data_IF_339751119101
#
_entry.id   IF_339751119101
#
_cell.length_a   1.000
_cell.length_b   1.000
_cell.length_c   1.000
_cell.angle_alpha   90.00
_cell.angle_beta   90.00
_cell.angle_gamma   90.00
#
_symmetry.space_group_name_H-M   'P 1'
#
loop_
_entity.id
_entity.type
_entity.pdbx_description
1 polymer ?
#
# COMPACT_ATOMS: atom_id res chain seq x y z
N UNK A 1 22.35 13.63 -28.78
CA UNK A 1 21.67 12.06 -28.24
C UNK A 1 22.42 10.81 -28.81
N UNK A 2 22.94 10.94 -30.27
CA UNK A 2 23.53 9.55 -30.38
C UNK A 2 25.06 9.68 -29.52
N UNK A 3 26.03 10.43 -29.21
CA UNK A 3 27.18 10.44 -28.47
C UNK A 3 26.67 10.07 -27.14
N UNK A 4 25.65 10.17 -26.39
CA UNK A 4 25.35 10.10 -24.92
C UNK A 4 24.94 8.44 -25.12
N UNK A 5 24.11 7.89 -25.75
CA UNK A 5 24.00 6.09 -26.21
C UNK A 5 25.22 5.34 -26.16
N UNK A 6 26.35 6.19 -27.32
CA UNK A 6 27.27 5.54 -27.22
C UNK A 6 28.30 5.41 -25.64
N UNK A 7 28.22 6.77 -25.31
CA UNK A 7 28.88 6.73 -23.45
C UNK A 7 28.06 6.18 -22.95
N UNK A 8 26.93 5.70 -22.39
CA UNK A 8 26.31 5.08 -22.09
C UNK A 8 26.60 3.21 -21.99
N UNK A 9 26.69 3.03 -23.74
CA UNK A 9 27.25 1.70 -23.84
C UNK A 9 28.62 1.54 -23.62
N UNK A 10 29.25 2.25 -22.61
CA UNK A 10 30.44 1.71 -22.11
C UNK A 10 30.64 1.50 -20.59
N UNK A 11 29.45 2.18 -20.29
CA UNK A 11 28.91 2.15 -18.42
C UNK A 11 28.49 0.07 -18.24
N UNK A 12 29.14 -0.10 -17.47
CA UNK A 12 29.54 -1.48 -17.08
C UNK A 12 27.49 -1.77 -16.13
N UNK A 13 26.92 -2.46 -17.18
CA UNK A 13 25.28 -2.52 -17.29
C UNK A 13 24.97 -3.95 -16.12
N UNK A 14 25.69 -3.73 -14.68
CA UNK A 14 25.63 -4.37 -13.79
C UNK A 14 23.92 -4.93 -13.27
N UNK A 15 23.88 -3.65 -13.09
CA UNK A 15 22.24 -3.42 -12.63
C UNK A 15 21.21 -3.93 -13.28
N UNK A 16 21.56 -4.04 -14.67
CA UNK A 16 20.89 -4.52 -15.95
C UNK A 16 20.94 -5.99 -15.95
N UNK A 17 22.10 -6.36 -16.02
CA UNK A 17 22.55 -8.04 -15.70
C UNK A 17 21.64 -8.68 -14.42
N UNK A 18 22.17 -7.98 -12.81
CA UNK A 18 21.36 -8.57 -12.22
C UNK A 18 20.09 -8.39 -12.06
N UNK A 19 18.96 -8.00 -13.05
CA UNK A 19 17.61 -7.79 -12.67
C UNK A 19 17.33 -8.74 -14.15
N UNK A 20 18.05 -9.05 -14.98
CA UNK A 20 17.94 -9.76 -15.62
C UNK A 20 17.89 -11.12 -15.38
N UNK A 21 18.84 -11.38 -14.69
CA UNK A 21 19.23 -12.31 -13.88
C UNK A 21 18.25 -13.30 -13.17
N UNK A 22 17.95 -11.97 -12.15
CA UNK A 22 16.43 -12.38 -11.37
C UNK A 22 15.49 -12.62 -12.16
N UNK A 23 14.80 -11.48 -13.20
CA UNK A 23 14.02 -12.09 -14.07
C UNK A 23 13.66 -13.43 -14.74
N UNK A 24 14.63 -14.05 -14.91
CA UNK A 24 14.89 -15.42 -15.70
C UNK A 24 14.49 -16.03 -14.28
N UNK A 25 15.67 -16.27 -13.39
CA UNK A 25 15.30 -16.92 -12.29
C UNK A 25 14.16 -17.10 -11.85
N UNK A 26 13.13 -16.38 -11.55
CA UNK A 26 11.62 -15.86 -11.55
C UNK A 26 10.96 -16.75 -12.53
N UNK A 27 10.99 -16.35 -13.78
CA UNK A 27 10.23 -17.07 -14.63
C UNK A 27 10.66 -18.87 -15.25
N UNK A 28 11.64 -18.92 -14.54
CA UNK A 28 12.28 -20.69 -14.28
C UNK A 28 11.43 -21.20 -13.05
N UNK A 29 11.74 -20.52 -12.00
CA UNK A 29 10.52 -21.22 -10.71
C UNK A 29 9.04 -21.02 -10.68
N UNK A 30 8.53 -19.96 -11.79
CA UNK A 30 7.46 -20.14 -11.87
C UNK A 30 6.90 -21.30 -13.32
N UNK A 31 7.38 -21.40 -14.12
CA UNK A 31 7.17 -22.63 -15.12
C UNK A 31 7.26 -24.33 -14.28
N UNK A 32 8.23 -23.87 -13.03
CA UNK A 32 8.46 -25.48 -12.27
C UNK A 32 7.14 -25.46 -11.83
N UNK A 33 5.63 -24.27 -11.24
CA UNK A 33 4.98 -24.80 -10.89
C UNK A 33 3.74 -25.24 -11.63
N UNK A 34 3.58 -25.52 -13.09
CA UNK A 34 3.14 -26.15 -13.80
C UNK A 34 2.10 -25.46 -14.70
N UNK A 35 1.62 -24.60 -14.34
CA UNK A 35 0.49 -23.97 -14.80
C UNK A 35 1.60 -23.04 -15.93
N UNK A 36 0.96 -23.01 -17.58
CA UNK A 36 1.81 -22.08 -18.44
C UNK A 36 1.88 -21.04 -18.26
N UNK A 37 3.09 -20.20 -17.92
CA UNK A 37 3.96 -19.26 -17.68
C UNK A 37 4.27 -18.43 -18.82
N UNK A 38 3.91 -17.25 -19.40
CA UNK A 38 4.13 -16.16 -20.91
C UNK A 38 4.70 -15.04 -19.69
N UNK A 39 5.85 -14.82 -20.48
CA UNK A 39 6.40 -13.03 -20.21
C UNK A 39 5.86 -12.06 -21.48
N UNK A 40 5.95 -11.16 -21.25
CA UNK A 40 5.61 -10.03 -22.29
C UNK A 40 6.60 -8.63 -21.93
N UNK A 41 6.57 -7.94 -23.00
CA UNK A 41 7.27 -6.65 -22.61
C UNK A 41 6.36 -5.51 -22.32
N UNK A 42 7.18 -4.91 -21.18
CA UNK A 42 6.15 -3.46 -20.97
C UNK A 42 6.07 -2.25 -21.58
N UNK A 43 6.70 -2.60 -23.14
CA UNK A 43 6.51 -1.99 -24.36
C UNK A 43 5.43 -1.87 -25.19
N UNK A 44 5.01 -3.88 -24.81
CA UNK A 44 3.27 -4.20 -25.57
C UNK A 44 2.18 -3.92 -24.43
N UNK A 45 2.91 -4.29 -23.50
CA UNK A 45 1.96 -3.50 -21.87
C UNK A 45 1.12 -1.74 -22.02
N UNK A 46 2.37 -0.89 -22.70
CA UNK A 46 2.25 0.46 -22.93
C UNK A 46 1.42 0.47 -24.43
N UNK A 47 1.65 -0.33 -25.49
CA UNK A 47 0.95 0.00 -26.70
C UNK A 47 -0.47 -0.34 -26.42
N UNK A 48 -0.68 -2.10 -25.74
CA UNK A 48 -2.09 -2.28 -25.90
C UNK A 48 -2.89 -1.29 -24.67
N UNK A 49 -2.58 -0.46 -23.81
CA UNK A 49 -2.75 -0.17 -22.79
C UNK A 49 -3.10 1.18 -23.61
N UNK A 50 -2.32 2.36 -25.06
CA UNK A 50 -2.47 2.85 -25.49
C UNK A 50 -3.94 3.15 -26.47
N UNK A 51 -3.74 1.57 -27.02
CA UNK A 51 -4.97 1.17 -28.24
C UNK A 51 -6.53 1.09 -27.58
N UNK A 52 -6.66 0.71 -26.30
CA UNK A 52 -7.57 0.77 -25.52
C UNK A 52 -8.12 2.17 -24.59
N UNK A 53 -7.04 2.99 -25.11
CA UNK A 53 -7.31 4.38 -24.53
C UNK A 53 -7.35 4.39 -22.43
N UNK A 54 -6.77 3.27 -22.34
CA UNK A 54 -6.71 3.22 -20.63
C UNK A 54 -5.55 4.49 -20.10
N UNK A 55 -6.20 4.88 -18.96
CA UNK A 55 -5.32 5.85 -17.85
C UNK A 55 -4.22 4.70 -17.48
N UNK A 56 -2.40 5.30 -17.33
CA UNK A 56 -1.77 4.42 -16.64
C UNK A 56 -1.80 4.33 -15.23
N UNK A 57 -2.05 2.95 -14.97
CA UNK A 57 -2.31 2.48 -13.73
C UNK A 57 -1.91 1.00 -13.24
N UNK A 58 -1.26 0.35 -12.04
CA UNK A 58 -1.46 -0.71 -12.04
C UNK A 58 -2.31 -1.82 -12.13
N UNK A 59 -3.49 -1.25 -11.92
CA UNK A 59 -5.18 -1.92 -12.44
C UNK A 59 -4.86 -2.10 -13.70
N UNK A 60 -5.00 -1.29 -14.47
CA UNK A 60 -5.48 -0.91 -16.09
C UNK A 60 -3.98 -1.70 -16.59
N UNK A 61 -2.78 -1.61 -16.44
CA UNK A 61 -1.67 -2.15 -16.93
C UNK A 61 -2.03 -3.95 -16.76
N UNK A 62 -2.50 -4.58 -15.76
CA UNK A 62 -2.46 -5.95 -15.83
C UNK A 62 -3.79 -6.46 -16.54
N UNK A 63 -4.59 -5.49 -16.99
CA UNK A 63 -5.28 -5.88 -18.04
C UNK A 63 -4.83 -6.08 -19.81
N UNK A 64 -3.59 -4.69 -19.92
CA UNK A 64 -2.84 -4.30 -20.97
C UNK A 64 -1.46 -5.54 -21.01
N UNK A 65 -1.50 -6.17 -19.97
CA UNK A 65 -0.71 -7.26 -20.56
C UNK A 65 -0.96 -8.39 -21.02
N UNK A 66 -0.19 -8.92 -22.19
CA UNK A 66 -0.21 -10.11 -22.92
C UNK A 66 -0.61 -9.69 -24.24
N UNK A 67 -0.86 -10.91 -25.35
CA UNK A 67 -1.34 -10.50 -26.54
C UNK A 67 -2.67 -10.25 -26.25
N UNK A 68 -3.03 -8.91 -27.16
CA UNK A 68 -4.16 -9.07 -27.57
C UNK A 68 -4.42 -8.84 -28.68
N UNK A 69 -5.36 -9.51 -29.03
CA UNK A 69 -6.09 -9.89 -30.65
C UNK A 69 -6.75 -8.48 -31.18
N UNK A 70 -6.66 -8.23 -32.18
CA UNK A 70 -7.19 -6.95 -32.98
C UNK A 70 -8.60 -6.88 -32.65
N UNK A 71 -9.45 -7.86 -32.00
CA UNK A 71 -10.49 -7.80 -31.96
C UNK A 71 -11.24 -7.61 -30.00
N UNK A 72 -9.83 -7.50 -29.68
CA UNK A 72 -10.28 -8.05 -28.27
C UNK A 72 -10.47 -6.52 -27.81
N UNK A 73 -11.79 -6.41 -26.75
CA UNK A 73 -12.22 -4.86 -26.69
C UNK A 73 -12.13 -4.86 -25.10
N UNK A 74 -11.52 -4.03 -24.14
CA UNK A 74 -11.71 -3.89 -22.76
C UNK A 74 -12.93 -3.10 -22.21
N UNK A 75 -14.39 -3.63 -22.36
CA UNK A 75 -15.35 -2.90 -21.93
C UNK A 75 -15.75 -2.60 -21.02
N UNK A 76 -15.05 -3.07 -19.98
CA UNK A 76 -15.24 -2.51 -18.59
C UNK A 76 -14.22 -3.07 -17.71
N UNK A 77 -13.80 -2.00 -16.82
CA UNK A 77 -13.17 -2.32 -15.29
C UNK A 77 -13.71 -1.64 -13.92
N UNK A 78 -13.12 -2.38 -12.90
CA UNK A 78 -13.93 -1.67 -11.48
C UNK A 78 -13.72 -0.17 -11.00
N UNK A 79 -14.67 0.73 -11.29
CA UNK A 79 -14.30 2.02 -10.93
C UNK A 79 -13.93 2.38 -9.14
N UNK A 80 -13.81 1.68 -8.29
CA UNK A 80 -13.05 1.33 -7.27
C UNK A 80 -12.24 0.04 -7.59
N UNK A 81 -10.95 0.43 -6.89
CA UNK A 81 -9.81 -0.05 -6.05
C UNK A 81 -9.50 -0.03 -4.42
N UNK A 82 -9.62 -1.65 -4.19
CA UNK A 82 -8.85 -1.70 -2.75
C UNK A 82 -7.66 -1.36 -3.18
N UNK A 83 -7.55 -0.25 -1.87
CA UNK A 83 -5.45 -0.36 -1.66
C UNK A 83 -5.20 -0.81 -0.50
N UNK A 84 -4.28 -1.93 -0.38
CA UNK A 84 -3.69 -2.12 0.94
C UNK A 84 -2.43 -1.61 0.80
N UNK A 85 -1.98 -0.57 1.94
CA UNK A 85 -0.35 -0.13 2.27
C UNK A 85 0.05 -0.92 3.22
N UNK A 86 1.52 -1.71 3.27
CA UNK A 86 2.12 -1.49 4.42
C UNK A 86 1.89 -0.99 5.55
N UNK A 87 2.33 -1.11 6.77
CA UNK A 87 2.24 0.09 7.75
C UNK A 87 3.01 -0.40 9.06
N UNK A 88 3.46 -1.65 9.18
CA UNK A 88 4.23 -2.24 9.78
C UNK A 88 3.97 -2.88 11.08
N UNK A 89 4.49 -4.02 11.65
CA UNK A 89 3.65 -4.78 12.76
C UNK A 89 4.39 -4.12 14.36
N UNK A 90 4.84 -2.91 14.04
CA UNK A 90 5.10 -2.17 15.75
C UNK A 90 6.68 -1.84 15.42
N UNK A 91 7.19 -1.80 16.52
CA UNK A 91 8.57 -2.00 16.89
C UNK A 91 9.54 -3.64 17.96
N UNK A 92 10.00 -3.80 17.17
CA UNK A 92 10.66 -4.84 18.07
C UNK A 92 11.26 -4.45 18.91
N UNK A 93 11.62 -3.21 19.28
CA UNK A 93 12.40 -2.90 20.69
C UNK A 93 11.58 -2.74 21.64
N UNK A 94 11.24 -3.25 22.76
CA UNK A 94 10.60 -2.92 23.84
C UNK A 94 10.93 -1.73 24.94
N UNK A 95 12.37 -1.42 24.88
CA UNK A 95 12.88 -0.24 25.84
C UNK A 95 13.13 0.85 24.92
N UNK A 96 12.37 2.21 25.23
CA UNK A 96 12.96 3.21 24.47
C UNK A 96 13.98 4.12 25.10
N UNK A 97 15.06 4.30 24.25
CA UNK A 97 15.49 5.44 24.96
C UNK A 97 15.81 6.79 24.86
N UNK A 98 16.97 7.30 25.76
CA UNK A 98 16.39 8.67 25.96
C UNK A 98 17.33 9.38 24.31
N UNK A 99 17.51 10.81 24.44
CA UNK A 99 18.17 11.23 23.43
C UNK A 99 19.80 10.70 23.26
N UNK A 100 20.61 10.35 24.30
CA UNK A 100 21.31 9.94 25.02
C UNK A 100 22.08 8.33 24.66
N UNK A 101 20.51 7.37 24.32
CA UNK A 101 20.68 5.70 24.53
C UNK A 101 20.62 5.22 25.85
N UNK A 102 20.41 6.04 26.65
CA UNK A 102 19.96 5.46 27.63
C UNK A 102 18.60 4.68 28.19
N UNK A 103 18.27 3.79 28.79
CA UNK A 103 16.83 2.74 29.06
C UNK A 103 16.17 3.85 29.72
N UNK A 104 14.70 4.47 29.17
CA UNK A 104 14.03 5.54 29.95
C UNK A 104 12.77 4.80 30.07
N UNK A 105 12.13 4.10 29.04
CA UNK A 105 10.70 3.05 29.23
C UNK A 105 10.61 1.96 28.67
N UNK A 106 10.46 0.80 29.55
CA UNK A 106 10.03 -0.45 29.31
C UNK A 106 8.47 -0.59 28.93
N UNK A 107 8.33 -1.43 27.53
CA UNK A 107 7.06 -1.30 27.22
C UNK A 107 6.42 -2.72 27.52
N UNK A 108 5.23 -2.92 27.68
CA UNK A 108 5.03 -4.44 28.41
C UNK A 108 4.89 -5.60 27.36
N UNK A 109 5.18 -6.25 27.97
CA UNK A 109 4.75 -7.94 27.51
C UNK A 109 3.62 -8.24 26.84
N UNK A 110 2.46 -7.58 27.36
CA UNK A 110 1.44 -7.66 27.10
C UNK A 110 0.81 -6.52 25.77
N UNK A 111 0.57 -7.34 24.45
CA UNK A 111 0.27 -6.66 23.65
C UNK A 111 -0.70 -6.12 23.47
N UNK A 112 -2.15 -6.89 24.11
CA UNK A 112 -3.74 -6.32 24.62
C UNK A 112 -4.21 -5.98 25.45
N UNK A 113 -4.44 -4.95 25.88
CA UNK A 113 -5.57 -4.60 26.77
C UNK A 113 -6.66 -4.61 26.64
N UNK A 114 -8.57 -4.74 27.60
CA UNK A 114 -8.85 -4.64 27.19
C UNK A 114 -10.03 -4.71 26.26
N UNK A 115 -8.95 -5.93 25.18
CA UNK A 115 -9.41 -6.57 24.05
C UNK A 115 -8.85 -5.45 22.71
N UNK A 116 -8.17 -4.59 23.03
CA UNK A 116 -7.58 -3.87 21.78
C UNK A 116 -6.08 -3.80 22.02
N UNK A 117 -4.95 -3.58 20.99
CA UNK A 117 -4.07 -3.87 20.49
C UNK A 117 -3.51 -2.65 19.88
N UNK A 118 -2.02 -1.58 20.24
CA UNK A 118 -1.82 -0.61 19.59
C UNK A 118 -1.84 -1.19 17.56
N UNK A 119 -2.55 0.30 17.00
CA UNK A 119 -2.74 0.18 15.75
C UNK A 119 -3.84 -0.74 15.13
N UNK A 120 -4.45 -0.95 16.26
CA UNK A 120 -6.12 -1.66 15.93
C UNK A 120 -6.89 -0.11 15.14
N UNK A 121 -7.73 -0.64 14.02
CA UNK A 121 -8.56 0.29 13.68
C UNK A 121 -10.14 0.64 14.52
N UNK A 122 -10.06 1.99 15.05
CA UNK A 122 -10.79 1.82 16.24
C UNK A 122 -12.09 3.06 15.47
N UNK A 123 -13.37 2.72 15.93
CA UNK A 123 -14.29 3.77 15.96
C UNK A 123 -14.55 4.38 17.27
N UNK A 124 -14.30 5.63 17.58
CA UNK A 124 -14.42 6.29 19.35
C UNK A 124 -15.76 7.07 19.44
N UNK A 125 -16.51 6.75 20.10
CA UNK A 125 -17.65 7.95 20.14
C UNK A 125 -17.33 8.52 21.42
N UNK A 126 -16.80 9.90 21.64
CA UNK A 126 -16.49 10.56 22.65
C UNK A 126 -17.54 11.43 23.14
N UNK A 127 -18.15 11.14 24.55
CA UNK A 127 -19.53 11.64 24.53
C UNK A 127 -19.14 13.12 25.55
N UNK A 128 -17.87 13.54 25.82
CA UNK A 128 -18.12 15.10 26.44
C UNK A 128 -16.32 15.28 25.84
N UNK A 129 -16.36 16.57 26.31
CA UNK A 129 -15.02 17.58 26.07
C UNK A 129 -14.35 18.13 24.76
N UNK A 130 -13.46 18.77 24.81
CA UNK A 130 -13.23 19.21 23.72
C UNK A 130 -12.78 18.75 22.48
N UNK A 131 -13.08 17.07 22.15
CA UNK A 131 -12.61 16.56 21.11
C UNK A 131 -14.35 15.59 21.20
N UNK A 132 -15.59 16.42 21.41
CA UNK A 132 -16.49 15.31 21.67
C UNK A 132 -16.94 14.98 20.23
N UNK A 133 -17.75 13.96 19.92
CA UNK A 133 -18.26 13.64 18.81
C UNK A 133 -17.51 12.04 18.42
N UNK A 134 -18.00 11.18 17.04
CA UNK A 134 -17.49 10.46 16.70
C UNK A 134 -16.13 10.24 15.85
N UNK A 135 -14.94 9.74 16.54
CA UNK A 135 -13.50 9.65 15.20
C UNK A 135 -13.20 8.41 14.92
N UNK A 136 -12.69 8.07 13.89
CA UNK A 136 -11.79 6.56 13.13
C UNK A 136 -10.72 7.14 13.63
N UNK A 137 -9.61 6.23 13.64
CA UNK A 137 -8.27 6.20 13.67
C UNK A 137 -7.32 5.12 14.26
N UNK A 138 -6.52 4.73 14.20
CA UNK A 138 -5.95 3.53 14.97
C UNK A 138 -4.98 3.93 16.30
N UNK A 139 -5.57 3.73 17.29
CA UNK A 139 -5.41 3.39 18.58
C UNK A 139 -4.46 3.28 19.53
N UNK A 140 -4.01 4.16 20.17
CA UNK A 140 -2.56 3.34 20.83
C UNK A 140 -3.40 3.59 22.20
N UNK A 141 -2.72 2.08 22.57
CA UNK A 141 -3.79 1.01 23.79
C UNK A 141 -2.59 1.37 24.97
N UNK A 142 -3.65 1.79 26.22
CA UNK A 142 -2.61 1.94 27.20
C UNK A 142 -3.20 0.82 28.73
N UNK A 143 -2.06 0.55 29.37
CA UNK A 143 -2.52 -0.72 30.27
C UNK A 143 -3.64 0.33 31.45
N UNK A 144 -4.38 1.15 31.25
CA UNK A 144 -5.25 1.38 32.44
C UNK A 144 -6.88 1.77 31.57
N UNK A 145 -6.23 1.20 30.70
CA UNK A 145 -7.95 0.69 29.71
C UNK A 145 -8.35 2.72 29.26
N UNK A 146 -7.64 3.60 29.31
CA UNK A 146 -7.81 4.70 28.53
C UNK A 146 -7.09 5.04 27.12
N UNK A 147 -7.50 4.78 26.47
CA UNK A 147 -7.01 4.77 25.00
C UNK A 147 -6.66 5.66 24.27
N UNK A 148 -5.63 6.14 23.26
CA UNK A 148 -5.48 7.72 23.04
C UNK A 148 -5.65 7.26 21.40
N UNK A 149 -6.67 8.27 20.85
CA UNK A 149 -7.01 8.08 19.46
C UNK A 149 -6.32 9.34 18.67
N UNK A 150 -6.27 9.29 16.79
CA UNK A 150 -5.55 10.60 16.51
C UNK A 150 -7.19 11.35 16.31
N UNK A 151 -7.13 12.54 16.53
CA UNK A 151 -8.44 13.48 16.69
C UNK A 151 -8.27 14.75 15.86
N UNK A 152 -8.72 15.73 14.95
CA UNK A 152 -8.29 16.79 14.13
C UNK A 152 -7.47 17.66 15.28
N UNK A 153 -6.76 18.06 15.31
CA UNK A 153 -5.47 18.87 16.06
C UNK A 153 -4.81 18.18 16.89
N UNK A 154 -4.43 16.64 17.16
CA UNK A 154 -4.14 15.67 18.07
C UNK A 154 -4.64 14.71 18.49
N UNK A 155 -4.42 14.78 20.01
CA UNK A 155 -4.93 12.82 20.24
C UNK A 155 -5.58 12.95 21.58
N UNK A 156 -6.79 12.28 21.27
CA UNK A 156 -7.90 12.27 22.55
C UNK A 156 -7.83 11.57 23.61
N UNK A 157 -7.60 11.14 24.66
CA UNK A 157 -7.69 9.86 25.67
C UNK A 157 -9.22 9.55 25.80
N UNK A 158 -9.30 8.44 25.70
CA UNK A 158 -11.30 8.24 25.58
C UNK A 158 -11.26 6.19 26.90
N UNK A 159 -12.53 6.45 27.15
CA UNK A 159 -12.49 4.88 27.74
C UNK A 159 -12.30 4.03 26.58
N UNK A 160 -12.15 2.54 26.91
CA UNK A 160 -12.18 1.36 25.71
C UNK A 160 -13.48 0.91 25.89
N UNK A 161 -14.64 1.30 26.66
CA UNK A 161 -15.98 1.48 26.51
C UNK A 161 -16.58 2.38 25.48
N UNK A 162 -15.79 3.09 25.20
CA UNK A 162 -16.43 3.70 23.85
C UNK A 162 -15.78 3.65 22.80
N UNK A 163 -14.80 2.69 22.36
CA UNK A 163 -14.65 2.28 21.65
C UNK A 163 -14.79 1.16 20.59
N UNK A 164 -15.15 0.95 19.58
CA UNK A 164 -16.03 -0.20 18.88
C UNK A 164 -14.77 -0.42 18.05
N UNK A 165 -14.01 -1.58 17.91
CA UNK A 165 -12.82 -2.29 16.80
C UNK A 165 -14.05 -2.43 15.16
N UNK A 166 -12.84 -1.63 14.23
CA UNK A 166 -13.01 -1.72 12.96
C UNK A 166 -12.29 -2.72 12.03
N UNK A 167 -11.11 -2.46 12.57
CA UNK A 167 -10.08 -3.75 12.07
C UNK A 167 -8.98 -3.83 12.99
N UNK A 168 -8.46 -5.16 13.21
CA UNK A 168 -7.26 -5.65 13.69
C UNK A 168 -5.51 -4.97 13.08
N UNK A 169 -4.99 -4.87 14.07
CA UNK A 169 -3.51 -4.63 14.07
C UNK A 169 -2.88 -5.64 12.86
N UNK A 170 -3.13 -5.97 11.52
CA UNK A 170 -3.02 -6.99 10.61
C UNK A 170 -1.65 -6.52 10.15
N UNK A 171 -1.23 -5.48 10.07
CA UNK A 171 -0.24 -4.21 9.32
C UNK A 171 0.06 -3.86 8.23
N UNK A 172 -1.50 -4.06 7.66
CA UNK A 172 -2.08 -3.27 6.55
C UNK A 172 -3.32 -1.80 6.81
N UNK A 173 -2.66 -1.01 6.24
CA UNK A 173 -4.32 -0.32 6.48
C UNK A 173 -4.83 -0.09 4.86
N UNK A 174 -6.50 -0.53 4.77
CA UNK A 174 -7.24 -0.88 3.29
C UNK A 174 -7.46 0.80 3.44
N UNK A 175 -7.77 0.75 2.18
CA UNK A 175 -8.55 2.18 1.85
C UNK A 175 -9.34 2.09 0.52
N UNK A 176 -9.69 2.62 0.07
CA UNK A 176 -10.31 2.81 -1.69
C UNK A 176 -9.74 3.60 -2.44
N UNK A 177 -9.46 3.76 -3.69
CA UNK A 177 -9.35 4.51 -4.52
C UNK A 177 -9.95 4.63 -5.73
N UNK A 178 -10.31 5.69 -6.90
CA UNK A 178 -10.75 6.03 -7.48
C UNK A 178 -10.26 5.66 -8.75
N UNK A 179 -10.49 4.60 -9.26
CA UNK A 179 -9.82 4.49 -10.73
C UNK A 179 -9.84 5.36 -11.54
N UNK A 180 -8.77 6.22 -12.32
CA UNK A 180 -9.27 7.30 -12.84
C UNK A 180 -9.67 6.98 -14.44
N UNK A 181 -10.95 7.43 -14.58
CA UNK A 181 -11.39 7.27 -15.74
C UNK A 181 -10.77 8.12 -16.63
N UNK A 182 -10.56 7.82 -18.05
CA UNK A 182 -9.78 8.49 -19.44
C UNK A 182 -10.68 9.73 -19.05
N UNK A 183 -10.03 11.22 -19.03
CA UNK A 183 -10.38 12.18 -19.75
C UNK A 183 -9.88 12.48 -21.33
N UNK A 184 -11.63 12.93 -21.47
CA UNK A 184 -11.49 12.71 -23.25
C UNK A 184 -10.85 14.03 -23.52
N UNK A 185 -9.67 13.41 -24.83
CA UNK A 185 -8.86 14.07 -24.98
C UNK A 185 -9.66 15.49 -25.59
N UNK A 186 -10.03 16.85 -25.58
CA UNK A 186 -10.29 17.68 -26.11
C UNK A 186 -9.90 17.84 -27.62
N UNK A 187 -10.74 17.09 -28.81
CA UNK A 187 -10.16 16.88 -29.62
C UNK A 187 -10.23 18.97 -30.05
N UNK A 188 -9.64 19.57 -29.95
CA UNK A 188 -9.79 20.66 -30.68
C UNK A 188 -10.41 21.08 -32.10
N UNK A 189 -11.25 21.65 -32.28
CA UNK A 189 -11.37 21.94 -33.90
C UNK A 189 -10.67 22.91 -34.58
#
# INVERSE_FOLDING_TARGET
MLARIKADAKLPLRDAAAMNATRWQLWRSAVGLGPPVHTWSGGLTRFNRGAHGLAKSHTLDTLAVGELPCRTRIVRYPAHVLTARATGRGSYARTRTDAYGFPRLHLTRRKRHYGFTTGDLVRAVIPRGKYAGTHIGRVAVRANGCHSIPVPGGHASTSHKNLRLLQRADGYAYGTRFEKPVEPRSIGS
#
